data_IF_030846587831
#
_entry.id   IF_030846587831
#
_cell.length_a   1.000
_cell.length_b   1.000
_cell.length_c   1.000
_cell.angle_alpha   90.00
_cell.angle_beta   90.00
_cell.angle_gamma   90.00
#
_symmetry.space_group_name_H-M   'P 1'
#
loop_
_entity.id
_entity.type
_entity.pdbx_description
1 polymer ?
#
# COMPACT_ATOMS: atom_id res chain seq x y z
N UNK A 1 -9.73 -0.86 11.33
CA UNK A 1 -9.10 1.20 11.43
C UNK A 1 -8.59 1.10 12.69
N UNK A 2 -7.88 1.90 13.16
CA UNK A 2 -7.66 2.35 14.68
C UNK A 2 -7.34 3.71 14.77
N UNK A 3 -7.72 4.05 16.25
CA UNK A 3 -7.44 5.61 16.76
C UNK A 3 -7.68 6.73 15.49
N UNK A 4 -6.92 7.58 14.87
CA UNK A 4 -7.39 8.59 14.28
C UNK A 4 -8.25 8.47 12.76
N UNK A 5 -7.95 7.46 12.38
CA UNK A 5 -8.58 6.98 11.29
C UNK A 5 -10.09 6.54 11.62
N UNK A 6 -10.21 5.96 12.81
CA UNK A 6 -11.57 5.22 13.50
C UNK A 6 -12.67 6.41 13.85
N UNK A 7 -11.76 7.30 14.62
CA UNK A 7 -12.53 8.76 14.67
C UNK A 7 -13.10 9.03 13.47
N UNK A 8 -12.03 9.11 12.63
CA UNK A 8 -12.57 10.22 11.24
C UNK A 8 -13.71 9.58 10.46
N UNK A 9 -13.77 8.09 10.52
CA UNK A 9 -15.06 7.27 10.28
C UNK A 9 -16.05 7.02 11.15
N UNK A 10 -16.24 7.22 12.05
CA UNK A 10 -17.21 7.59 13.24
C UNK A 10 -18.03 8.85 12.80
N UNK A 11 -17.10 10.14 12.81
CA UNK A 11 -17.67 11.04 12.03
C UNK A 11 -18.01 11.43 10.68
N UNK A 12 -17.44 10.86 9.52
CA UNK A 12 -18.14 11.00 8.12
C UNK A 12 -19.53 10.06 8.28
N UNK A 13 -19.35 8.78 9.20
CA UNK A 13 -20.84 8.49 9.37
C UNK A 13 -22.19 8.99 9.54
N UNK A 14 -22.01 9.48 10.77
CA UNK A 14 -22.25 10.72 11.58
C UNK A 14 -22.82 11.70 10.84
N UNK A 15 -22.25 12.49 9.89
CA UNK A 15 -22.41 13.40 9.45
C UNK A 15 -23.19 13.01 7.97
N UNK A 16 -22.72 11.72 7.16
CA UNK A 16 -23.79 10.93 6.29
C UNK A 16 -25.39 10.47 7.29
N UNK A 17 -25.07 10.03 7.83
CA UNK A 17 -26.83 10.27 8.85
C UNK A 17 -27.47 10.91 9.06
N UNK A 18 -26.80 12.13 9.55
CA UNK A 18 -27.63 12.95 9.59
C UNK A 18 -28.36 14.02 8.09
N UNK A 19 -27.93 13.52 7.05
CA UNK A 19 -28.29 14.29 5.81
C UNK A 19 -29.07 13.34 5.05
N UNK A 20 -28.94 11.90 5.45
CA UNK A 20 -29.59 10.86 5.14
C UNK A 20 -30.80 10.30 6.57
N UNK A 21 -31.84 10.71 6.65
CA UNK A 21 -32.45 10.62 8.15
C UNK A 21 -32.44 8.61 8.42
N UNK A 22 -33.14 8.07 6.87
CA UNK A 22 -33.87 7.08 6.70
C UNK A 22 -32.60 6.16 6.52
N UNK A 23 -31.27 6.41 6.63
CA UNK A 23 -30.31 5.32 6.70
C UNK A 23 -29.67 5.24 8.13
N UNK A 24 -29.20 4.23 8.26
CA UNK A 24 -28.97 3.74 9.42
C UNK A 24 -27.35 2.93 9.21
N UNK A 25 -26.31 3.21 9.95
CA UNK A 25 -25.41 2.57 9.51
C UNK A 25 -24.13 2.04 10.58
N UNK A 26 -24.27 0.92 10.77
CA UNK A 26 -23.64 0.14 12.10
C UNK A 26 -21.93 -0.55 11.48
N UNK A 27 -21.71 0.48 11.72
CA UNK A 27 -19.95 0.66 11.67
C UNK A 27 -19.00 -0.81 12.85
N UNK A 28 -18.86 -1.97 11.84
CA UNK A 28 -18.16 -3.02 12.48
C UNK A 28 -16.61 -2.88 12.35
N UNK A 29 -15.81 -2.93 13.74
CA UNK A 29 -13.86 -2.66 13.38
C UNK A 29 -13.61 -4.25 13.57
N UNK A 30 -13.34 -4.80 12.26
CA UNK A 30 -12.68 -6.23 12.50
C UNK A 30 -10.93 -6.72 12.81
N UNK A 31 -10.65 -4.84 13.36
CA UNK A 31 -9.34 -5.48 13.71
C UNK A 31 -8.30 -5.38 12.46
N UNK A 32 -7.32 -6.29 12.29
CA UNK A 32 -6.40 -6.13 11.13
C UNK A 32 -6.78 -6.56 10.04
N UNK A 33 -5.90 -6.25 9.03
CA UNK A 33 -6.41 -6.80 7.92
C UNK A 33 -7.01 -8.68 7.36
N UNK A 34 -5.40 -9.04 8.53
CA UNK A 34 -5.81 -10.42 8.31
C UNK A 34 -6.94 -11.13 8.79
N UNK A 35 -7.19 -10.43 9.78
CA UNK A 35 -8.76 -10.36 10.55
C UNK A 35 -9.82 -10.27 9.83
N UNK A 36 -10.17 -9.31 9.32
CA UNK A 36 -11.37 -8.78 8.40
C UNK A 36 -11.17 -9.82 7.24
N UNK A 37 -10.04 -10.80 6.61
CA UNK A 37 -9.98 -11.03 5.67
C UNK A 37 -10.94 -12.74 5.59
N UNK A 38 -10.32 -13.35 7.61
CA UNK A 38 -10.49 -14.06 7.42
C UNK A 38 -12.18 -14.18 7.84
N UNK A 39 -12.45 -13.42 8.45
CA UNK A 39 -14.19 -13.18 8.52
C UNK A 39 -15.09 -12.86 7.32
N UNK A 40 -14.32 -12.02 6.37
CA UNK A 40 -14.87 -11.98 5.13
C UNK A 40 -15.59 -13.29 4.86
N UNK A 41 -13.85 -14.26 4.46
CA UNK A 41 -13.98 -15.58 3.68
C UNK A 41 -15.20 -16.59 4.60
N UNK A 42 -14.82 -16.50 5.91
CA UNK A 42 -16.04 -17.37 6.68
C UNK A 42 -17.43 -16.87 6.56
N UNK A 43 -17.82 -15.62 6.51
CA UNK A 43 -19.26 -15.57 5.93
C UNK A 43 -19.37 -15.54 4.70
N UNK A 44 -18.48 -15.89 3.45
CA UNK A 44 -18.62 -15.75 2.35
C UNK A 44 -19.79 -17.47 1.81
N UNK A 45 -19.45 -17.84 2.82
CA UNK A 45 -20.59 -19.68 3.01
C UNK A 45 -22.23 -18.86 2.98
N UNK A 46 -22.53 -17.71 3.68
CA UNK A 46 -23.67 -17.91 4.17
C UNK A 46 -24.30 -16.17 3.63
N UNK A 47 -24.98 -15.79 2.53
CA UNK A 47 -24.67 -14.96 2.12
C UNK A 47 -25.92 -13.63 3.04
N UNK A 48 -26.68 -14.31 3.95
CA UNK A 48 -27.42 -13.45 5.21
C UNK A 48 -26.27 -12.98 6.10
N UNK A 49 -24.96 -13.30 6.22
CA UNK A 49 -23.82 -12.73 6.96
C UNK A 49 -23.11 -11.83 6.59
N UNK A 50 -22.99 -11.56 4.97
CA UNK A 50 -22.44 -10.76 4.46
C UNK A 50 -22.72 -9.16 4.88
N UNK A 51 -21.82 -8.54 5.00
CA UNK A 51 -21.84 -6.77 5.06
C UNK A 51 -22.08 -5.97 3.85
N UNK A 52 -23.32 -5.49 4.26
CA UNK A 52 -23.62 -4.25 2.97
C UNK A 52 -22.44 -4.05 2.30
N UNK A 53 -21.09 -3.24 3.00
CA UNK A 53 -20.00 -2.93 2.40
C UNK A 53 -19.06 -3.01 3.35
N UNK A 54 -17.82 -3.69 2.63
CA UNK A 54 -16.91 -3.95 3.32
C UNK A 54 -15.65 -3.38 2.88
N UNK A 55 -14.46 -2.95 2.83
CA UNK A 55 -12.63 -2.59 3.16
C UNK A 55 -12.54 -4.00 2.36
N UNK A 56 -11.44 -4.09 0.91
CA UNK A 56 -11.25 -5.00 0.53
C UNK A 56 -10.04 -4.54 -0.24
N UNK A 57 -8.68 -5.55 0.12
CA UNK A 57 -7.66 -6.20 -0.98
C UNK A 57 -7.90 -6.22 -2.30
N UNK A 58 -7.29 -5.50 -3.38
CA UNK A 58 -7.91 -5.83 -4.32
C UNK A 58 -8.01 -7.40 -5.14
N UNK A 59 -6.95 -8.21 -4.54
CA UNK A 59 -6.98 -9.45 -4.45
C UNK A 59 -8.32 -10.30 -3.65
N UNK A 60 -9.00 -10.02 -2.59
CA UNK A 60 -10.45 -9.96 -2.23
C UNK A 60 -11.32 -9.79 -3.00
N UNK A 61 -11.04 -8.73 -3.52
CA UNK A 61 -12.57 -8.15 -4.45
C UNK A 61 -12.16 -9.00 -5.52
N UNK A 62 -10.93 -9.31 -6.45
CA UNK A 62 -11.40 -10.22 -7.40
C UNK A 62 -12.02 -11.70 -7.30
N UNK A 63 -11.31 -12.28 -5.93
CA UNK A 63 -11.94 -13.35 -5.84
C UNK A 63 -13.31 -13.83 -5.54
N UNK A 64 -14.16 -12.61 -4.97
CA UNK A 64 -15.68 -12.13 -4.59
C UNK A 64 -16.29 -11.79 -6.30
N UNK A 65 -15.17 -11.11 -6.95
CA UNK A 65 -16.11 -10.98 -8.23
C UNK A 65 -16.02 -12.45 -9.08
N UNK A 66 -15.06 -12.95 -8.88
CA UNK A 66 -15.42 -15.07 -10.02
C UNK A 66 -16.21 -15.40 -9.38
N UNK A 67 -16.32 -15.18 -7.80
CA UNK A 67 -18.03 -15.93 -7.31
C UNK A 67 -19.03 -15.37 -7.73
N UNK A 68 -19.05 -14.12 -8.15
CA UNK A 68 -20.55 -13.04 -8.56
C UNK A 68 -21.27 -12.45 -7.36
N UNK A 69 -20.24 -11.91 -6.26
CA UNK A 69 -20.58 -12.14 -4.51
C UNK A 69 -20.74 -10.42 -4.77
N UNK A 70 -20.45 -9.79 -5.96
CA UNK A 70 -20.22 -8.04 -5.48
C UNK A 70 -21.18 -7.53 -7.07
N UNK A 71 -21.69 -6.25 -6.80
CA UNK A 71 -22.69 -5.54 -7.22
C UNK A 71 -21.36 -4.59 -7.91
N UNK A 72 -22.23 -5.02 -9.62
CA UNK A 72 -21.78 -4.12 -10.32
C UNK A 72 -21.78 -2.22 -9.99
N UNK A 73 -20.83 -1.16 -9.74
CA UNK A 73 -20.96 0.15 -9.19
C UNK A 73 -21.41 1.03 -10.63
N UNK A 74 -21.08 0.19 -11.51
CA UNK A 74 -20.65 1.22 -12.82
C UNK A 74 -22.16 1.98 -13.29
N UNK A 75 -23.51 1.53 -12.95
CA UNK A 75 -24.92 2.09 -13.38
C UNK A 75 -24.86 3.50 -12.24
N UNK A 76 -24.39 3.27 -10.31
CA UNK A 76 -24.82 3.98 -9.74
C UNK A 76 -23.91 5.33 -9.67
N UNK A 77 -22.36 4.67 -10.52
CA UNK A 77 -21.31 6.16 -10.74
C UNK A 77 -21.69 6.80 -11.89
N UNK A 78 -22.76 5.88 -12.44
CA UNK A 78 -23.19 7.42 -13.72
C UNK A 78 -24.45 7.53 -13.63
N UNK A 79 -25.19 7.36 -12.35
CA UNK A 79 -26.44 7.86 -12.42
C UNK A 79 -26.22 9.19 -11.64
N UNK A 80 -26.72 10.45 -11.35
CA UNK A 80 -26.63 12.19 -11.02
C UNK A 80 -27.77 12.19 -9.79
N UNK A 81 -28.76 10.97 -9.61
CA UNK A 81 -29.27 11.28 -8.22
C UNK A 81 -28.76 9.88 -7.01
N UNK A 82 -27.95 9.46 -7.63
CA UNK A 82 -27.48 8.53 -5.96
C UNK A 82 -25.57 8.09 -6.38
N UNK A 83 -24.86 8.43 -7.44
CA UNK A 83 -24.09 8.98 -7.35
C UNK A 83 -23.12 10.35 -8.19
N UNK A 84 -21.79 9.77 -8.76
CA UNK A 84 -21.61 11.46 -9.80
C UNK A 84 -22.30 11.72 -11.40
N UNK A 85 -22.77 10.90 -11.53
CA UNK A 85 -23.25 10.97 -12.87
C UNK A 85 -22.27 10.59 -13.78
N UNK A 86 -20.83 10.71 -13.31
CA UNK A 86 -19.65 9.58 -14.40
C UNK A 86 -18.62 9.68 -13.45
N UNK A 87 -18.22 8.64 -13.73
CA UNK A 87 -16.74 9.00 -13.48
C UNK A 87 -15.42 9.82 -13.33
N UNK A 88 -15.51 10.88 -14.39
CA UNK A 88 -15.18 11.65 -14.72
C UNK A 88 -15.57 12.72 -13.49
N UNK A 89 -16.51 12.95 -13.18
CA UNK A 89 -17.23 14.12 -12.46
C UNK A 89 -16.75 13.62 -10.91
N UNK A 90 -16.62 12.08 -10.25
CA UNK A 90 -15.98 11.99 -8.87
C UNK A 90 -14.79 12.73 -8.20
N UNK A 91 -14.20 13.25 -9.12
CA UNK A 91 -12.99 13.76 -8.71
C UNK A 91 -11.73 12.97 -8.37
N UNK A 92 -12.13 11.53 -8.37
CA UNK A 92 -11.39 10.36 -8.22
C UNK A 92 -10.07 10.29 -9.76
N UNK A 93 -9.25 10.20 -9.02
CA UNK A 93 -7.97 10.02 -9.84
C UNK A 93 -8.24 8.81 -10.56
N UNK A 94 -8.41 9.08 -12.43
CA UNK A 94 -8.96 7.43 -12.79
C UNK A 94 -7.55 5.99 -12.68
N UNK A 95 -6.59 6.29 -12.44
CA UNK A 95 -5.72 5.15 -12.18
C UNK A 95 -6.33 4.40 -10.50
N UNK A 96 -6.83 5.36 -9.86
CA UNK A 96 -6.97 4.77 -8.18
C UNK A 96 -8.40 3.79 -8.39
N UNK A 97 -9.24 4.69 -9.33
CA UNK A 97 -10.74 4.45 -9.44
C UNK A 97 -10.46 2.78 -10.27
N UNK A 98 -9.79 2.87 -11.60
CA UNK A 98 -9.75 1.83 -12.01
C UNK A 98 -9.13 0.82 -11.52
N UNK A 99 -8.18 0.84 -10.34
CA UNK A 99 -7.61 -0.31 -9.15
C UNK A 99 -8.57 -1.10 -8.87
N UNK A 100 -10.13 -0.46 -9.03
CA UNK A 100 -11.25 -1.66 -8.38
C UNK A 100 -12.23 -2.70 -9.26
N UNK A 101 -11.49 -1.81 -10.84
CA UNK A 101 -12.27 -2.57 -12.01
C UNK A 101 -11.30 -3.80 -12.50
N UNK A 102 -12.38 -4.76 -12.42
CA UNK A 102 -12.19 -6.38 -12.57
C UNK A 102 -13.04 -6.49 -14.16
N UNK A 103 -12.39 -6.67 -15.27
CA UNK A 103 -12.86 -7.22 -16.88
C UNK A 103 -13.54 -6.36 -17.22
N UNK A 104 -13.62 -5.15 -17.25
CA UNK A 104 -14.38 -4.11 -17.45
C UNK A 104 -15.35 -3.49 -16.06
N UNK A 105 -16.08 -4.42 -15.27
CA UNK A 105 -16.83 -3.70 -14.51
C UNK A 105 -16.35 -3.11 -12.94
N UNK A 106 -16.99 -2.03 -12.46
CA UNK A 106 -16.03 -1.68 -11.35
C UNK A 106 -17.05 -2.27 -10.30
N UNK A 107 -16.38 -2.69 -9.45
CA UNK A 107 -16.82 -3.74 -8.20
C UNK A 107 -16.37 -3.18 -7.01
N UNK A 108 -15.43 -1.94 -6.78
CA UNK A 108 -15.21 -0.86 -5.74
C UNK A 108 -15.13 0.27 -5.87
N UNK A 109 -15.02 0.91 -4.57
CA UNK A 109 -14.69 2.61 -4.84
C UNK A 109 -12.97 2.64 -3.85
N UNK A 110 -11.92 3.46 -4.76
CA UNK A 110 -10.71 3.39 -3.36
C UNK A 110 -10.89 4.08 -2.55
N UNK A 111 -11.05 3.50 -1.56
CA UNK A 111 -11.21 4.20 0.29
C UNK A 111 -9.83 4.96 0.81
N UNK A 112 -8.97 4.07 1.21
CA UNK A 112 -8.16 4.77 1.70
C UNK A 112 -6.79 3.86 1.02
N UNK A 113 -5.96 4.73 0.30
CA UNK A 113 -4.85 4.30 -1.06
C UNK A 113 -3.68 4.73 -0.11
N UNK A 114 -2.82 4.06 -0.52
CA UNK A 114 -0.78 4.34 0.13
C UNK A 114 -0.11 4.50 -1.13
N UNK A 115 0.86 4.92 -1.05
CA UNK A 115 2.09 4.74 -2.16
C UNK A 115 3.17 4.28 -1.30
N UNK A 116 3.99 3.52 -2.33
CA UNK A 116 5.46 3.17 -1.53
C UNK A 116 6.58 4.97 -1.61
N UNK A 117 6.90 5.11 -0.74
CA UNK A 117 7.42 5.97 -0.65
C UNK A 117 8.74 6.36 0.13
N UNK A 118 9.99 6.75 -0.68
CA UNK A 118 11.15 7.71 0.53
C UNK A 118 11.13 8.07 1.20
N UNK A 119 11.02 7.69 2.99
CA UNK A 119 11.34 8.41 3.65
C UNK A 119 12.78 8.81 4.18
N UNK A 120 13.60 10.12 4.00
CA UNK A 120 14.86 10.16 4.88
C UNK A 120 14.90 11.35 6.32
N UNK A 121 15.90 11.18 6.45
CA UNK A 121 16.22 11.97 8.01
C UNK A 121 17.08 13.00 7.68
N UNK A 122 16.42 14.87 7.17
CA UNK A 122 17.51 15.86 7.01
C UNK A 122 18.41 16.21 7.37
N UNK A 123 18.78 16.17 9.10
CA UNK A 123 19.20 16.42 9.71
C UNK A 123 20.76 15.27 9.41
N UNK A 124 20.45 13.49 9.57
CA UNK A 124 21.36 13.19 9.04
C UNK A 124 22.24 13.34 7.40
N UNK A 125 20.79 13.83 6.79
CA UNK A 125 21.70 13.76 4.99
C UNK A 125 22.68 15.21 5.09
N UNK A 126 22.00 16.15 6.39
CA UNK A 126 22.95 17.25 6.21
C UNK A 126 24.52 17.04 6.96
N UNK A 127 24.48 15.81 8.23
CA UNK A 127 25.88 15.66 8.99
C UNK A 127 26.69 14.69 7.86
N UNK A 128 26.10 14.00 7.86
CA UNK A 128 26.88 13.01 6.45
C UNK A 128 27.22 13.98 5.34
N UNK A 129 26.71 14.97 4.97
CA UNK A 129 27.17 15.26 3.25
C UNK A 129 26.50 15.00 2.05
N UNK A 130 25.06 14.56 2.18
CA UNK A 130 24.03 14.07 0.97
C UNK A 130 23.33 15.73 0.64
N UNK A 131 23.70 15.76 -0.67
CA UNK A 131 23.33 17.14 -1.15
C UNK A 131 21.80 16.99 -1.80
N UNK A 132 21.72 15.71 -2.60
CA UNK A 132 20.33 15.24 -3.84
C UNK A 132 19.67 13.83 -2.88
N UNK A 133 18.65 14.27 -2.72
CA UNK A 133 17.71 12.87 -2.08
C UNK A 133 17.76 12.02 -3.60
N UNK A 134 17.78 10.65 -3.06
CA UNK A 134 17.85 9.55 -4.39
C UNK A 134 16.78 9.35 -4.80
N UNK A 135 16.86 9.57 -6.02
CA UNK A 135 15.54 8.95 -7.03
C UNK A 135 15.72 7.97 -8.16
N UNK A 136 16.48 7.28 -7.83
CA UNK A 136 17.09 6.15 -8.61
C UNK A 136 17.21 5.05 -7.30
N UNK A 137 17.61 3.56 -7.68
CA UNK A 137 17.92 2.87 -7.17
C UNK A 137 19.35 2.41 -7.18
N UNK A 138 20.48 2.79 -8.00
CA UNK A 138 21.91 3.32 -8.31
C UNK A 138 21.84 4.26 -7.28
N UNK A 139 21.42 5.58 -7.06
CA UNK A 139 21.77 6.78 -6.40
C UNK A 139 21.33 5.83 -5.22
N UNK A 140 20.36 5.21 -4.84
CA UNK A 140 20.09 4.60 -3.41
C UNK A 140 20.61 4.16 -2.34
N UNK A 141 21.64 3.12 -3.42
CA UNK A 141 22.74 2.33 -2.93
C UNK A 141 24.28 3.63 -2.24
N UNK A 142 23.88 4.57 -3.68
CA UNK A 142 25.32 5.30 -2.93
C UNK A 142 25.12 6.12 -2.16
N UNK A 143 24.16 6.55 -1.71
CA UNK A 143 24.23 7.42 -0.89
C UNK A 143 23.96 6.31 0.77
N UNK A 144 23.41 5.06 0.41
CA UNK A 144 23.11 4.38 1.77
C UNK A 144 24.97 3.88 1.99
N UNK A 145 25.79 3.33 1.14
CA UNK A 145 26.95 3.51 1.08
C UNK A 145 27.87 4.36 1.91
N UNK A 146 28.00 5.66 1.14
CA UNK A 146 28.20 6.96 1.90
C UNK A 146 27.52 7.42 3.47
N UNK A 147 26.37 7.57 3.98
CA UNK A 147 26.14 7.15 5.11
C UNK A 147 26.54 5.88 5.99
N UNK A 148 26.53 4.74 5.42
CA UNK A 148 27.23 3.67 6.29
C UNK A 148 28.58 4.19 6.57
N UNK A 149 29.51 4.34 5.34
CA UNK A 149 30.85 4.13 5.64
C UNK A 149 30.93 6.12 6.77
N UNK A 150 30.46 6.68 6.94
CA UNK A 150 31.10 8.08 7.36
C UNK A 150 30.08 7.86 8.65
N UNK A 151 29.07 6.92 8.89
CA UNK A 151 28.67 6.75 10.45
C UNK A 151 29.60 5.73 11.23
N UNK A 152 30.83 5.50 10.48
CA UNK A 152 31.97 4.48 11.09
C UNK A 152 30.66 2.95 11.47
N UNK A 153 29.87 2.57 10.36
CA UNK A 153 29.26 1.47 10.46
C UNK A 153 27.86 1.34 11.27
N UNK A 154 27.60 2.83 12.17
CA UNK A 154 26.52 2.77 12.93
C UNK A 154 24.91 3.37 12.40
N UNK A 155 25.16 3.79 11.28
CA UNK A 155 23.47 4.34 10.57
C UNK A 155 23.38 3.59 9.71
N UNK A 156 22.46 2.27 9.36
CA UNK A 156 22.52 1.83 8.19
C UNK A 156 21.51 3.01 7.10
N UNK A 157 22.28 3.03 6.06
CA UNK A 157 21.66 3.44 4.75
C UNK A 157 20.12 4.00 4.17
N UNK A 158 19.86 2.90 3.73
CA UNK A 158 18.43 2.66 3.58
C UNK A 158 17.55 1.24 3.98
N UNK A 159 16.41 0.54 3.87
CA UNK A 159 15.55 -0.97 3.78
C UNK A 159 14.58 -0.31 3.41
N UNK A 160 14.05 -1.48 3.02
CA UNK A 160 12.37 -1.44 2.64
C UNK A 160 11.60 -2.13 4.06
N UNK A 161 10.53 -1.48 4.03
CA UNK A 161 9.45 -2.26 4.78
C UNK A 161 8.77 -3.86 4.44
N UNK A 162 8.56 -3.68 3.14
CA UNK A 162 7.81 -4.79 2.72
C UNK A 162 8.77 -5.38 1.30
N UNK A 163 9.62 -6.70 1.84
CA UNK A 163 10.06 -6.87 0.44
C UNK A 163 9.13 -7.17 -0.74
N UNK A 164 7.80 -7.73 -0.88
CA UNK A 164 7.20 -8.12 -1.80
C UNK A 164 7.11 -7.07 -2.53
N UNK A 165 6.84 -5.54 -1.74
CA UNK A 165 6.50 -4.26 -2.47
C UNK A 165 7.92 -4.13 -3.21
N UNK A 166 9.25 -4.30 -2.79
CA UNK A 166 10.42 -4.01 -3.10
C UNK A 166 10.31 -4.52 -4.45
N UNK A 167 9.98 -6.45 -3.97
CA UNK A 167 10.26 -6.75 -5.98
C UNK A 167 9.29 -6.40 -6.64
N UNK A 168 8.07 -6.25 -6.11
CA UNK A 168 7.26 -5.87 -7.60
C UNK A 168 7.67 -4.66 -7.88
N UNK A 169 8.16 -3.38 -7.49
CA UNK A 169 8.28 -2.04 -8.05
C UNK A 169 10.03 -2.23 -8.48
N UNK A 170 10.90 -3.01 -7.87
CA UNK A 170 12.59 -3.59 -8.94
C UNK A 170 11.47 -3.99 -9.78
N UNK A 171 10.80 -5.13 -10.24
CA UNK A 171 10.69 -5.61 -11.31
C UNK A 171 10.23 -4.67 -12.73
N UNK A 172 9.46 -4.01 -12.16
CA UNK A 172 8.25 -2.70 -12.80
C UNK A 172 9.34 -1.80 -13.50
N UNK A 173 10.53 -1.73 -12.48
CA UNK A 173 11.67 -0.76 -12.70
C UNK A 173 12.26 -1.16 -14.05
N UNK A 174 12.81 -2.41 -13.97
CA UNK A 174 13.34 -3.53 -14.96
C UNK A 174 12.34 -3.60 -16.14
N UNK A 175 11.04 -2.99 -16.45
CA UNK A 175 10.28 -2.82 -17.37
C UNK A 175 9.45 -4.19 -17.74
N UNK A 176 9.25 -4.99 -16.35
CA UNK A 176 8.35 -6.05 -16.27
C UNK A 176 7.39 -5.44 -15.50
N UNK A 177 6.06 -6.01 -15.90
CA UNK A 177 4.83 -5.94 -15.09
C UNK A 177 4.92 -7.52 -14.60
N UNK A 178 4.43 -7.12 -13.14
CA UNK A 178 3.79 -8.30 -12.70
C UNK A 178 2.65 -9.14 -13.02
N UNK A 179 2.11 -10.20 -13.79
CA UNK A 179 1.27 -11.06 -14.28
C UNK A 179 1.73 -12.26 -14.16
N UNK A 180 0.80 -13.34 -14.71
CA UNK A 180 1.05 -14.57 -14.68
C UNK A 180 2.01 -15.16 -15.65
N UNK A 181 2.62 -14.25 -16.26
CA UNK A 181 3.90 -14.91 -17.15
C UNK A 181 5.29 -13.93 -16.08
N UNK A 182 5.11 -13.67 -15.49
CA UNK A 182 6.46 -13.72 -14.58
C UNK A 182 7.63 -14.31 -14.60
N UNK A 183 8.55 -13.99 -14.63
CA UNK A 183 9.91 -15.02 -14.65
C UNK A 183 10.85 -15.17 -13.79
N UNK A 184 10.31 -15.68 -12.66
CA UNK A 184 10.92 -15.54 -11.16
C UNK A 184 12.44 -15.75 -11.74
N UNK A 185 12.70 -16.29 -12.23
CA UNK A 185 14.10 -17.21 -12.41
C UNK A 185 15.30 -16.53 -13.77
N UNK A 186 14.40 -15.10 -14.39
CA UNK A 186 14.99 -14.63 -14.78
C UNK A 186 16.20 -13.55 -14.56
N UNK A 187 16.98 -12.98 -15.66
CA UNK A 187 18.15 -11.95 -15.05
C UNK A 187 17.65 -10.84 -14.79
N UNK A 188 16.49 -10.61 -14.81
CA UNK A 188 16.13 -9.32 -14.44
C UNK A 188 15.39 -9.55 -12.67
N UNK A 189 14.84 -10.66 -12.41
CA UNK A 189 14.69 -11.30 -11.21
C UNK A 189 16.01 -11.33 -10.17
N UNK A 190 16.73 -11.67 -10.52
CA UNK A 190 18.25 -11.95 -9.67
C UNK A 190 18.62 -10.56 -9.86
N UNK A 191 18.55 -10.13 -10.15
CA UNK A 191 19.23 -8.62 -10.59
C UNK A 191 18.62 -7.72 -9.38
N UNK A 192 17.07 -7.56 -9.31
CA UNK A 192 16.66 -7.09 -8.45
C UNK A 192 16.86 -8.05 -6.98
N UNK A 193 16.80 -8.99 -7.26
CA UNK A 193 17.18 -9.63 -5.40
C UNK A 193 18.60 -9.51 -5.04
N UNK A 194 19.34 -9.34 -6.28
CA UNK A 194 20.76 -9.63 -5.83
C UNK A 194 21.24 -8.09 -5.65
N UNK A 195 20.87 -7.37 -6.07
CA UNK A 195 20.90 -5.33 -5.22
C UNK A 195 20.61 -5.32 -3.69
N UNK A 196 19.51 -6.19 -3.48
CA UNK A 196 19.24 -5.59 -2.06
C UNK A 196 20.14 -7.03 -1.23
N UNK A 197 19.75 -7.90 -1.32
CA UNK A 197 20.79 -8.88 -0.60
C UNK A 197 22.17 -8.86 -0.35
N UNK A 198 22.74 -7.82 -1.36
CA UNK A 198 24.05 -7.60 -1.61
C UNK A 198 24.51 -6.68 -0.63
N UNK A 199 23.34 -5.61 -0.76
CA UNK A 199 23.44 -4.26 0.58
C UNK A 199 23.01 -4.65 1.62
N UNK A 200 22.40 -5.78 2.19
CA UNK A 200 22.26 -6.17 3.30
C UNK A 200 23.21 -6.85 3.67
N UNK A 201 24.16 -7.64 3.06
CA UNK A 201 25.46 -8.60 3.18
C UNK A 201 26.82 -7.56 3.57
N UNK A 202 26.15 -6.22 2.60
CA UNK A 202 27.33 -5.42 2.81
C UNK A 202 26.75 -4.32 4.04
N UNK A 203 26.12 -4.36 4.63
CA UNK A 203 25.10 -3.95 6.03
C UNK A 203 24.92 -2.56 5.65
N UNK A 204 25.06 -1.88 4.16
CA UNK A 204 24.10 -0.81 3.72
C UNK A 204 22.87 -0.65 3.41
N UNK A 205 22.00 -2.01 3.97
CA UNK A 205 20.90 -2.01 3.11
C UNK A 205 20.09 -2.65 5.02
N UNK A 206 19.32 -3.17 5.25
CA UNK A 206 18.26 -3.38 6.14
C UNK A 206 16.74 -3.67 6.03
N UNK A 207 16.19 -5.12 5.88
CA UNK A 207 15.35 -5.50 6.05
C UNK A 207 14.60 -5.64 7.83
N UNK A 208 13.15 -4.99 7.38
CA UNK A 208 12.33 -4.60 8.82
C UNK A 208 12.35 -6.04 9.77
N UNK A 209 12.59 -7.38 9.25
CA UNK A 209 12.13 -8.17 9.68
C UNK A 209 11.32 -8.26 11.42
N UNK A 210 11.64 -8.97 11.94
CA UNK A 210 11.22 -8.61 13.58
C UNK A 210 9.81 -7.46 13.87
N UNK A 211 10.68 -6.43 13.36
CA UNK A 211 10.14 -5.10 13.69
C UNK A 211 9.17 -4.63 13.58
N UNK A 212 8.09 -5.40 11.91
CA UNK A 212 7.25 -5.25 11.05
C UNK A 212 7.94 -3.87 10.34
N UNK A 213 8.33 -2.72 10.58
CA UNK A 213 8.38 -1.69 10.01
C UNK A 213 9.89 -0.87 10.21
N UNK A 214 10.18 -0.25 9.10
CA UNK A 214 11.62 0.37 9.34
C UNK A 214 11.32 1.73 10.03
N UNK A 215 10.11 2.40 10.32
CA UNK A 215 9.59 3.61 11.50
C UNK A 215 10.20 3.93 12.69
N UNK A 216 10.45 2.74 12.94
CA UNK A 216 10.92 2.46 14.65
C UNK A 216 12.47 2.51 14.50
N UNK A 217 13.34 1.90 13.83
CA UNK A 217 14.39 1.82 13.60
C UNK A 217 15.20 3.13 13.12
N UNK A 218 14.10 4.15 12.15
CA UNK A 218 14.38 5.69 11.99
C UNK A 218 13.80 6.44 12.37
N UNK A 219 13.52 6.59 13.59
CA UNK A 219 13.01 7.13 14.80
C UNK A 219 14.12 6.94 15.82
N UNK A 220 14.62 5.98 16.30
CA UNK A 220 16.00 5.65 17.04
C UNK A 220 16.75 6.11 16.53
N UNK A 221 17.45 6.36 15.03
CA UNK A 221 18.37 7.16 14.18
C UNK A 221 19.73 6.04 13.44
N UNK A 222 18.67 4.88 13.56
CA UNK A 222 19.59 3.37 12.89
C UNK A 222 19.09 3.59 11.75
N UNK A 223 18.37 4.12 11.14
CA UNK A 223 18.37 3.93 9.77
C UNK A 223 18.22 5.47 9.11
N UNK A 224 18.90 5.82 8.06
CA UNK A 224 18.90 6.98 7.82
C UNK A 224 17.55 7.09 6.68
N UNK A 225 17.29 6.19 6.06
CA UNK A 225 16.30 6.45 4.79
C UNK A 225 15.18 4.56 5.31
N UNK A 226 14.03 5.03 4.86
CA UNK A 226 13.35 3.97 4.18
C UNK A 226 12.56 4.22 3.34
N UNK A 227 12.09 2.79 2.66
CA UNK A 227 11.01 3.37 1.50
C UNK A 227 9.98 2.15 2.52
N UNK A 228 8.64 2.96 2.28
CA UNK A 228 7.50 2.17 3.16
C UNK A 228 6.29 3.00 2.60
N UNK A 229 5.55 2.48 2.84
CA UNK A 229 4.10 2.76 3.05
C UNK A 229 3.70 4.25 3.65
N UNK A 230 2.87 5.18 2.51
CA UNK A 230 2.55 6.81 3.11
C UNK A 230 1.75 6.40 4.20
N UNK A 231 0.91 5.66 4.19
CA UNK A 231 -0.08 5.60 5.34
C UNK A 231 0.95 4.19 6.67
#
# INVERSE_FOLDING_TARGET
MHGAQENTLKQLTSDFEKKNPNIKIKLENQGSYIDLQGKINSTMQSPKNLPTITQAYPVWLYNAAQNKMLVDLTPYINNKNVGWGSAKASDIRTELLDGAKIKGTQYGIPFNKSIESLTYNKTMFKKYGIKKVPSTMEELKQVSETIYKKSNHKVVGAGFDSLANYYTLGMKDEGFNFTDKINFTGAASKKVINYYAEGVKKGYFRVAGSEHYLSGPFANEKVAMFIGTSA
#
